data_IF_533180829366
#
_entry.id   IF_533180829366
#
_cell.length_a   1.000
_cell.length_b   1.000
_cell.length_c   1.000
_cell.angle_alpha   90.00
_cell.angle_beta   90.00
_cell.angle_gamma   90.00
#
_symmetry.space_group_name_H-M   'P 1'
#
loop_
_entity.id
_entity.type
_entity.pdbx_description
1 polymer ?
#
# COMPACT_ATOMS: atom_id res chain seq x y z
N UNK A 1 25.60 -1.83 5.62
CA UNK A 1 26.61 -1.21 5.29
C UNK A 1 26.11 0.02 4.57
N UNK A 2 25.36 0.12 3.88
CA UNK A 2 24.51 1.21 3.18
C UNK A 2 24.29 2.32 4.15
N UNK A 3 23.72 2.17 5.76
CA UNK A 3 22.96 2.66 6.75
C UNK A 3 24.32 3.66 7.13
N UNK A 4 25.75 2.67 7.01
CA UNK A 4 26.55 3.89 7.51
C UNK A 4 27.38 4.79 6.09
N UNK A 5 27.14 4.86 5.46
CA UNK A 5 27.32 5.44 4.14
C UNK A 5 26.65 6.87 4.27
N UNK A 6 25.51 6.66 4.45
CA UNK A 6 24.32 7.72 4.25
C UNK A 6 24.41 8.32 5.95
N UNK A 7 24.12 7.49 6.79
CA UNK A 7 24.73 8.51 7.69
C UNK A 7 26.40 9.66 8.13
N UNK A 8 27.27 8.94 6.79
CA UNK A 8 28.52 9.75 6.84
C UNK A 8 28.26 10.80 5.90
N UNK A 9 27.26 10.52 4.86
CA UNK A 9 27.15 11.26 4.03
C UNK A 9 26.24 12.77 4.44
N UNK A 10 25.61 12.77 5.20
CA UNK A 10 24.80 13.26 6.58
C UNK A 10 25.49 14.47 7.44
N UNK A 11 26.55 13.60 7.84
CA UNK A 11 27.14 14.42 8.94
C UNK A 11 28.43 15.22 8.42
N UNK A 12 28.92 14.52 7.06
CA UNK A 12 30.28 15.50 5.76
C UNK A 12 28.94 16.65 5.30
N UNK A 13 27.93 16.39 4.72
CA UNK A 13 27.16 18.03 4.26
C UNK A 13 26.68 18.72 5.64
N UNK A 14 26.23 18.53 6.66
CA UNK A 14 26.18 19.30 7.99
C UNK A 14 27.52 20.16 8.39
N UNK A 15 28.53 18.87 8.52
CA UNK A 15 29.76 19.83 8.79
C UNK A 15 30.08 20.91 7.94
N UNK A 16 30.10 20.65 6.73
CA UNK A 16 30.68 21.93 5.45
C UNK A 16 29.55 22.84 5.56
N UNK A 17 28.28 22.73 5.85
CA UNK A 17 27.56 23.53 5.95
C UNK A 17 27.67 24.27 7.16
N UNK A 18 27.97 23.64 8.52
CA UNK A 18 27.70 24.70 9.46
C UNK A 18 29.28 25.56 9.57
N UNK A 19 30.62 24.96 8.70
CA UNK A 19 31.68 25.42 8.20
C UNK A 19 31.58 26.86 7.33
N UNK A 20 29.92 26.46 6.73
CA UNK A 20 29.98 28.14 5.83
C UNK A 20 30.89 27.55 4.19
N UNK A 21 31.36 26.72 4.13
CA UNK A 21 31.87 26.36 3.09
C UNK A 21 31.22 25.81 1.86
N UNK A 22 30.23 26.48 1.28
CA UNK A 22 29.30 26.29 0.28
C UNK A 22 29.98 26.19 -1.30
N UNK A 23 31.43 26.09 -0.96
CA UNK A 23 32.14 25.97 -2.50
C UNK A 23 32.72 24.39 -2.49
N UNK A 24 33.34 23.71 -0.85
CA UNK A 24 33.35 22.55 -1.26
C UNK A 24 32.32 21.61 -0.69
N UNK A 25 31.22 22.21 -0.59
CA UNK A 25 29.67 21.73 -0.12
C UNK A 25 28.82 21.33 -1.43
N UNK A 26 29.09 22.54 -2.77
CA UNK A 26 28.34 22.54 -3.82
C UNK A 26 29.13 21.09 -4.44
N UNK A 27 30.53 21.01 -4.71
CA UNK A 27 31.17 20.11 -5.52
C UNK A 27 30.78 18.66 -4.83
N UNK A 28 31.18 18.64 -3.32
CA UNK A 28 30.50 17.55 -2.95
C UNK A 28 29.11 16.98 -3.48
N UNK A 29 28.16 18.05 -3.66
CA UNK A 29 26.72 17.80 -3.85
C UNK A 29 27.22 17.20 -5.49
N UNK A 30 27.79 17.95 -6.46
CA UNK A 30 28.25 17.73 -7.98
C UNK A 30 28.17 15.75 -8.06
N UNK A 31 29.13 15.73 -6.68
CA UNK A 31 29.73 14.29 -6.99
C UNK A 31 28.68 13.03 -6.30
N UNK A 32 28.13 13.24 -5.97
CA UNK A 32 26.51 12.24 -5.17
C UNK A 32 25.94 11.95 -6.17
N UNK A 33 25.28 10.97 -5.77
CA UNK A 33 23.98 10.45 -6.31
C UNK A 33 22.82 11.54 -5.88
N UNK A 34 21.68 11.58 -7.03
CA UNK A 34 20.80 12.62 -6.26
C UNK A 34 19.76 12.13 -5.34
N UNK A 35 19.55 10.79 -5.30
CA UNK A 35 18.66 9.87 -4.21
C UNK A 35 19.67 10.40 -3.10
N UNK A 36 20.88 10.12 -2.90
CA UNK A 36 22.07 10.05 -1.73
C UNK A 36 21.66 11.76 -0.82
N UNK A 37 21.79 12.49 -2.20
CA UNK A 37 21.58 13.60 -1.69
C UNK A 37 20.09 14.19 -0.73
N UNK A 38 18.85 13.72 -1.49
CA UNK A 38 17.71 14.05 -1.31
C UNK A 38 17.65 13.17 0.56
N UNK A 39 17.83 11.69 0.36
CA UNK A 39 17.85 11.01 1.50
C UNK A 39 18.78 12.09 2.89
N UNK A 40 20.09 12.21 2.88
CA UNK A 40 20.79 13.10 3.50
C UNK A 40 19.67 14.32 4.38
N UNK A 41 19.04 14.97 3.28
CA UNK A 41 18.33 16.60 3.24
C UNK A 41 17.14 16.02 4.17
N UNK A 42 16.22 14.46 3.59
CA UNK A 42 15.25 14.16 4.89
C UNK A 42 15.54 13.97 6.46
N UNK A 43 16.89 14.32 6.60
CA UNK A 43 17.28 13.54 7.73
C UNK A 43 17.91 14.59 8.32
N UNK A 44 18.12 15.64 7.67
CA UNK A 44 18.32 17.12 8.37
C UNK A 44 17.17 18.25 8.84
N UNK A 45 17.16 19.38 9.56
CA UNK A 45 16.33 20.06 10.28
C UNK A 45 15.76 20.88 8.59
N UNK A 46 14.85 21.25 8.79
CA UNK A 46 14.20 21.81 7.81
C UNK A 46 15.11 22.96 7.21
N UNK A 47 15.27 23.71 8.17
CA UNK A 47 16.34 24.84 7.71
C UNK A 47 17.65 24.72 7.02
N UNK A 48 18.13 23.75 7.56
CA UNK A 48 19.22 23.12 7.01
C UNK A 48 19.01 22.75 5.78
N UNK A 49 18.48 21.44 5.56
CA UNK A 49 17.88 20.93 4.20
C UNK A 49 17.36 21.95 3.29
N UNK A 50 16.72 23.16 3.67
CA UNK A 50 16.21 24.25 2.54
C UNK A 50 17.67 24.89 2.12
N UNK A 51 18.83 25.06 3.29
CA UNK A 51 20.03 25.66 2.97
C UNK A 51 20.69 24.84 2.04
N UNK A 52 20.32 23.17 2.20
CA UNK A 52 21.62 22.88 1.25
C UNK A 52 21.32 22.74 -0.17
N UNK A 53 19.54 23.22 -0.22
CA UNK A 53 18.72 22.57 -1.41
C UNK A 53 18.87 24.18 -2.22
N UNK A 54 19.23 25.50 -2.07
CA UNK A 54 19.35 26.78 -2.29
C UNK A 54 20.85 26.59 -2.68
N UNK A 55 21.59 25.74 -2.52
CA UNK A 55 23.54 25.35 -3.27
C UNK A 55 23.25 24.32 -4.18
N UNK A 56 22.43 24.02 -4.11
CA UNK A 56 22.69 22.74 -5.33
C UNK A 56 22.60 23.32 -6.75
N UNK A 57 23.17 23.30 -7.73
CA UNK A 57 23.26 22.89 -9.10
C UNK A 57 22.01 23.03 -9.63
N UNK A 58 21.90 23.89 -10.62
CA UNK A 58 20.07 24.23 -11.25
C UNK A 58 20.10 22.78 -11.63
N UNK A 59 20.84 22.52 -12.82
CA UNK A 59 20.60 21.45 -13.22
C UNK A 59 20.00 19.81 -12.56
N UNK A 60 20.72 19.73 -11.37
CA UNK A 60 20.30 18.42 -10.20
C UNK A 60 19.09 19.00 -9.24
N UNK A 61 18.11 20.22 -9.25
CA UNK A 61 17.81 21.03 -7.97
C UNK A 61 16.10 19.60 -8.72
N UNK A 62 15.81 20.28 -9.65
CA UNK A 62 14.94 19.46 -9.78
C UNK A 62 14.72 17.85 -9.83
N UNK A 63 15.70 16.80 -10.05
CA UNK A 63 15.90 15.50 -10.17
C UNK A 63 15.74 15.73 -8.23
N UNK A 64 17.06 16.11 -7.55
CA UNK A 64 17.24 15.99 -6.17
C UNK A 64 15.26 16.24 -5.34
N UNK A 65 15.17 17.31 -6.16
CA UNK A 65 13.29 17.86 -5.39
C UNK A 65 12.37 16.65 -5.34
N UNK A 66 12.70 16.16 -7.02
CA UNK A 66 11.68 14.71 -6.97
C UNK A 66 11.87 13.72 -5.96
N UNK A 67 12.77 13.57 -5.36
CA UNK A 67 13.40 12.33 -4.31
C UNK A 67 13.20 12.54 -2.77
N UNK A 68 12.83 13.97 -2.51
CA UNK A 68 12.49 14.50 -1.57
C UNK A 68 10.97 14.09 -0.77
N UNK A 69 10.96 13.55 0.51
CA UNK A 69 9.51 12.91 1.00
C UNK A 69 8.72 14.74 0.72
N UNK A 70 7.68 14.20 0.53
CA UNK A 70 6.32 15.27 0.52
C UNK A 70 6.42 16.13 1.52
N UNK A 71 6.57 15.99 2.68
CA UNK A 71 6.86 16.91 3.76
C UNK A 71 7.50 18.48 3.78
N UNK A 72 8.83 17.34 3.23
CA UNK A 72 10.01 18.56 3.00
C UNK A 72 10.01 19.57 1.13
N UNK A 73 9.28 18.82 0.62
CA UNK A 73 9.09 18.85 -0.46
C UNK A 73 7.96 20.53 -0.70
N UNK A 74 6.96 20.23 -0.13
CA UNK A 74 6.20 20.97 0.70
C UNK A 74 6.60 22.33 1.39
N UNK A 75 7.67 22.10 2.73
CA UNK A 75 8.51 23.19 2.74
C UNK A 75 9.28 24.23 2.13
N UNK A 76 9.42 23.32 1.29
CA UNK A 76 10.69 24.20 0.49
C UNK A 76 10.17 25.02 -0.44
N UNK A 77 9.08 24.13 -1.32
CA UNK A 77 8.04 25.11 -2.31
C UNK A 77 7.85 26.62 -1.16
N UNK A 78 7.10 25.65 -0.28
CA UNK A 78 6.81 27.28 0.59
C UNK A 78 7.36 28.55 1.04
N UNK A 79 8.81 28.09 1.46
CA UNK A 79 9.75 28.67 1.73
C UNK A 79 10.40 29.69 0.25
N UNK A 80 9.52 29.42 -0.74
CA UNK A 80 10.58 29.74 -2.37
C UNK A 80 9.32 31.12 -2.63
N UNK A 81 10.04 31.88 -3.57
CA UNK A 81 9.12 32.95 -4.23
C UNK A 81 7.99 31.63 -5.28
N UNK A 82 7.06 32.65 -5.24
CA UNK A 82 6.57 32.20 -6.27
C UNK A 82 6.94 31.88 -7.95
N UNK A 83 7.78 32.20 -7.73
CA UNK A 83 8.90 32.14 -9.72
C UNK A 83 10.03 30.93 -9.66
N UNK A 84 10.11 30.69 -7.94
CA UNK A 84 11.27 29.98 -8.06
C UNK A 84 10.57 28.46 -8.03
N UNK A 85 9.48 28.65 -7.13
CA UNK A 85 8.38 27.37 -7.48
C UNK A 85 8.07 27.11 -8.84
N UNK A 86 7.34 28.08 -9.25
CA UNK A 86 7.08 27.43 -10.69
C UNK A 86 8.36 27.19 -11.41
N UNK A 87 9.43 27.46 -11.60
CA UNK A 87 10.55 26.75 -11.87
C UNK A 87 10.75 25.73 -11.82
N UNK A 88 10.71 25.12 -10.57
CA UNK A 88 10.64 24.04 -10.17
C UNK A 88 10.10 22.82 -10.59
N UNK A 89 8.31 23.13 -10.24
CA UNK A 89 7.52 22.18 -11.29
C UNK A 89 7.28 22.45 -12.47
N UNK A 90 8.18 23.57 -13.22
CA UNK A 90 8.40 23.50 -15.08
C UNK A 90 9.55 22.66 -15.46
N UNK A 91 9.91 21.76 -14.29
CA UNK A 91 11.25 20.69 -14.74
C UNK A 91 11.45 19.16 -13.78
N UNK A 92 9.99 19.42 -13.20
CA UNK A 92 9.42 17.77 -12.73
C UNK A 92 8.68 17.27 -13.85
N UNK A 93 8.79 15.86 -13.99
CA UNK A 93 7.45 15.01 -14.53
C UNK A 93 6.26 15.29 -14.05
N UNK A 94 5.08 15.44 -14.66
CA UNK A 94 3.74 16.14 -14.78
C UNK A 94 3.12 14.98 -13.79
N UNK A 95 3.45 14.13 -12.84
CA UNK A 95 3.38 13.16 -12.17
C UNK A 95 3.78 13.53 -10.52
N UNK A 96 5.06 13.53 -10.68
CA UNK A 96 5.59 14.41 -9.44
C UNK A 96 5.09 15.76 -9.21
N UNK A 97 4.53 16.21 -9.55
CA UNK A 97 4.41 17.95 -9.87
C UNK A 97 2.92 17.62 -9.51
N UNK A 98 2.46 16.55 -9.79
CA UNK A 98 0.87 16.79 -9.53
C UNK A 98 0.69 16.35 -8.26
N UNK A 99 1.51 15.42 -7.45
CA UNK A 99 1.26 14.64 -6.15
C UNK A 99 2.06 16.26 -5.15
N UNK A 100 3.21 16.33 -5.87
CA UNK A 100 3.36 17.71 -4.70
C UNK A 100 1.87 18.41 -4.96
N UNK A 101 1.40 18.96 -5.97
CA UNK A 101 0.30 19.80 -5.90
C UNK A 101 -1.27 19.38 -5.27
N UNK A 102 -1.37 18.53 -5.24
CA UNK A 102 -2.32 17.90 -4.57
C UNK A 102 -2.56 17.84 -2.50
N UNK A 103 -1.42 18.20 -2.36
CA UNK A 103 -1.15 18.23 -0.76
C UNK A 103 -1.33 19.34 -0.79
N UNK A 104 -0.93 20.67 -1.61
CA UNK A 104 -0.72 21.70 -1.18
C UNK A 104 -2.18 22.80 -1.04
N UNK A 105 -2.16 23.56 -0.16
CA UNK A 105 -3.58 24.59 -0.05
C UNK A 105 -3.78 25.16 -1.63
N UNK A 106 -4.76 25.04 -1.78
CA UNK A 106 -5.11 25.83 -3.31
C UNK A 106 -4.63 27.06 -3.80
N UNK A 107 -4.92 27.58 -2.62
CA UNK A 107 -4.14 28.99 -2.70
C UNK A 107 -2.97 29.46 -3.31
N UNK A 108 -1.93 28.44 -3.24
CA UNK A 108 -0.38 28.31 -3.14
C UNK A 108 -0.51 27.64 -4.55
N UNK A 109 -1.37 26.61 -4.97
CA UNK A 109 -1.62 25.97 -6.12
C UNK A 109 -1.78 27.21 -7.62
N UNK A 110 -2.53 27.39 -6.94
CA UNK A 110 -3.09 28.63 -8.14
C UNK A 110 -2.26 29.61 -8.36
N UNK A 111 -1.47 30.07 -7.20
CA UNK A 111 -0.06 30.91 -7.25
C UNK A 111 1.11 30.54 -8.22
N UNK A 112 1.50 29.48 -8.20
CA UNK A 112 2.06 28.57 -8.97
C UNK A 112 2.08 28.17 -9.74
N UNK A 113 0.99 27.59 -10.66
CA UNK A 113 0.51 27.49 -11.59
C UNK A 113 0.01 28.57 -12.84
N UNK A 114 -0.21 29.53 -12.10
CA UNK A 114 -0.41 30.90 -13.20
C UNK A 114 0.73 31.01 -13.57
N UNK A 115 2.29 30.88 -13.01
CA UNK A 115 3.32 30.84 -13.08
C UNK A 115 4.16 29.84 -14.18
N UNK A 116 3.76 28.53 -14.34
CA UNK A 116 4.09 27.95 -14.24
C UNK A 116 3.79 28.07 -15.99
N UNK A 117 4.64 27.23 -16.81
CA UNK A 117 4.79 27.31 -18.52
C UNK A 117 3.02 26.60 -19.29
N UNK A 118 2.61 26.89 -20.34
CA UNK A 118 1.20 26.94 -20.82
C UNK A 118 1.40 25.10 -20.67
N UNK A 119 2.54 24.67 -20.87
CA UNK A 119 2.36 22.77 -20.91
C UNK A 119 2.09 22.53 -19.83
N UNK A 120 3.13 22.97 -18.92
CA UNK A 120 2.98 22.01 -17.35
C UNK A 120 1.78 22.00 -16.63
N UNK A 121 1.24 23.50 -16.85
CA UNK A 121 -0.09 23.32 -16.32
C UNK A 121 -1.32 23.10 -17.31
N UNK A 122 -1.00 22.59 -18.43
CA UNK A 122 -2.44 21.70 -18.99
C UNK A 122 -1.91 20.41 -18.71
N UNK A 123 -0.77 19.57 -18.39
CA UNK A 123 -0.40 18.53 -17.66
C UNK A 123 -1.10 18.13 -17.14
N UNK A 124 -0.68 19.22 -15.61
CA UNK A 124 -0.83 19.13 -14.12
C UNK A 124 -2.52 19.19 -14.00
N UNK A 125 -3.38 19.86 -14.74
CA UNK A 125 -4.47 19.93 -14.86
C UNK A 125 -5.57 18.87 -15.04
N UNK A 126 -4.93 18.19 -16.07
CA UNK A 126 -5.27 17.01 -16.93
C UNK A 126 -4.80 15.85 -15.94
N UNK A 127 -4.15 15.54 -15.02
CA UNK A 127 -3.84 14.75 -14.32
C UNK A 127 -4.33 14.71 -12.90
N UNK A 128 -5.03 15.95 -12.57
CA UNK A 128 -5.68 15.99 -11.30
C UNK A 128 -7.17 15.83 -11.77
N UNK A 129 -7.91 15.84 -12.54
CA UNK A 129 -9.16 15.52 -12.32
C UNK A 129 -9.09 13.95 -12.32
N UNK A 130 -8.20 12.96 -12.33
CA UNK A 130 -8.52 11.67 -11.87
C UNK A 130 -9.04 11.14 -10.87
N UNK A 131 -9.15 10.52 -10.41
CA UNK A 131 -9.49 10.04 -9.17
C UNK A 131 -7.97 9.45 -8.84
N UNK A 132 -8.26 9.48 -7.11
CA UNK A 132 -6.80 9.51 -6.13
C UNK A 132 -6.84 8.11 -5.95
N UNK A 133 -5.74 7.34 -6.03
CA UNK A 133 -5.45 6.13 -6.10
C UNK A 133 -5.78 5.23 -7.35
N UNK A 134 -6.25 6.12 -8.36
CA UNK A 134 -6.45 5.31 -10.09
C UNK A 134 -5.38 5.66 -10.40
N UNK A 135 -5.09 4.80 -11.76
CA UNK A 135 -4.11 4.81 -12.99
C UNK A 135 -3.62 6.06 -13.53
N UNK A 136 -5.12 6.62 -13.68
CA UNK A 136 -4.69 7.89 -14.00
C UNK A 136 -3.73 8.83 -12.91
N UNK A 137 -4.18 8.79 -11.72
CA UNK A 137 -3.66 9.84 -10.99
C UNK A 137 -2.11 9.66 -10.91
N UNK A 138 -1.74 8.38 -11.06
CA UNK A 138 -0.45 8.07 -11.20
C UNK A 138 0.47 7.67 -12.14
N UNK A 139 0.16 8.21 -13.22
CA UNK A 139 0.57 7.96 -14.76
C UNK A 139 1.54 9.29 -14.99
N UNK A 140 2.33 9.44 -15.67
CA UNK A 140 3.28 10.50 -15.83
C UNK A 140 2.55 10.63 -17.47
N UNK A 141 2.84 12.05 -18.21
CA UNK A 141 2.14 12.26 -19.53
C UNK A 141 3.47 12.36 -20.42
N UNK A 142 4.47 12.10 -19.98
CA UNK A 142 5.92 12.29 -21.26
C UNK A 142 6.41 11.01 -21.27
N UNK A 143 6.27 10.40 -22.57
CA UNK A 143 6.57 9.15 -22.91
C UNK A 143 6.84 9.62 -24.71
N UNK A 144 7.37 8.37 -25.34
CA UNK A 144 7.51 8.94 -26.79
C UNK A 144 6.57 7.78 -27.41
N UNK A 145 5.70 8.52 -28.33
CA UNK A 145 4.65 8.26 -29.36
C UNK A 145 5.78 8.24 -30.75
N UNK A 146 5.24 7.12 -31.37
CA UNK A 146 4.85 6.95 -32.68
C UNK A 146 3.98 6.52 -33.79
N UNK A 147 4.33 6.97 -34.65
CA UNK A 147 3.46 6.52 -36.11
C UNK A 147 3.67 5.32 -36.65
N UNK A 148 2.28 4.02 -36.71
CA UNK A 148 2.88 3.23 -37.79
C UNK A 148 3.96 3.26 -39.52
N UNK A 149 3.31 5.00 -39.78
CA UNK A 149 4.22 4.89 -41.34
C UNK A 149 5.55 5.54 -40.98
N UNK A 150 5.84 5.95 -39.76
CA UNK A 150 6.94 6.19 -39.77
C UNK A 150 8.56 5.17 -40.27
N UNK A 151 9.37 5.87 -40.44
CA UNK A 151 10.70 4.87 -40.25
C UNK A 151 11.33 4.60 -39.13
N UNK A 152 12.08 3.58 -39.06
CA UNK A 152 13.09 3.56 -38.07
C UNK A 152 14.15 4.49 -37.96
N UNK A 153 14.30 5.25 -39.06
CA UNK A 153 14.98 6.47 -38.82
C UNK A 153 14.50 7.39 -38.29
N UNK A 154 13.23 7.94 -38.89
CA UNK A 154 12.36 8.80 -38.27
C UNK A 154 12.13 8.69 -36.56
N UNK A 155 11.73 7.42 -36.89
CA UNK A 155 11.71 6.85 -34.73
C UNK A 155 12.77 7.55 -33.99
N UNK A 156 14.02 7.07 -34.58
CA UNK A 156 15.42 7.26 -33.39
C UNK A 156 16.00 8.94 -33.96
N UNK A 157 15.48 9.69 -34.50
CA UNK A 157 15.48 11.12 -34.94
C UNK A 157 14.85 11.91 -33.67
N UNK A 158 13.41 10.82 -33.82
CA UNK A 158 12.24 11.75 -32.39
C UNK A 158 12.60 11.14 -30.87
N UNK A 159 13.35 10.13 -30.58
CA UNK A 159 13.57 10.14 -29.48
C UNK A 159 15.36 10.75 -29.26
N UNK A 160 15.88 10.95 -29.73
CA UNK A 160 17.61 11.58 -29.85
C UNK A 160 16.42 13.27 -29.45
N UNK A 161 15.72 13.69 -30.12
CA UNK A 161 14.88 15.36 -29.94
C UNK A 161 14.44 15.60 -28.70
N UNK A 162 13.20 14.01 -28.45
CA UNK A 162 12.31 14.33 -26.76
C UNK A 162 12.88 13.63 -25.63
N UNK A 163 14.05 12.42 -26.09
CA UNK A 163 14.27 11.14 -25.22
C UNK A 163 14.72 12.09 -23.48
N UNK A 164 15.09 13.74 -24.00
CA UNK A 164 15.62 14.20 -22.18
C UNK A 164 14.44 14.27 -21.68
N UNK A 165 13.12 14.49 -22.25
CA UNK A 165 12.05 15.19 -21.91
C UNK A 165 10.65 14.13 -21.73
N UNK A 166 11.30 12.99 -21.35
CA UNK A 166 10.68 11.52 -21.42
C UNK A 166 11.21 10.69 -20.67
N UNK A 167 9.97 10.33 -19.87
CA UNK A 167 10.16 9.45 -18.62
C UNK A 167 10.76 8.24 -18.58
N UNK A 168 10.84 7.21 -20.15
CA UNK A 168 11.68 6.98 -20.50
C UNK A 168 11.81 6.26 -21.87
N UNK A 169 12.75 5.97 -22.53
CA UNK A 169 12.60 5.81 -23.86
C UNK A 169 12.84 4.19 -23.91
N UNK A 170 12.87 3.67 -23.57
CA UNK A 170 13.58 2.02 -23.50
C UNK A 170 12.10 1.47 -24.13
N UNK A 171 10.93 2.26 -23.82
CA UNK A 171 9.60 1.53 -25.02
C UNK A 171 8.50 2.75 -25.50
N UNK A 172 8.51 2.34 -26.72
CA UNK A 172 8.38 3.51 -27.14
C UNK A 172 6.34 2.88 -27.70
N UNK A 173 5.38 4.03 -27.95
CA UNK A 173 4.45 3.54 -28.32
C UNK A 173 2.93 3.80 -29.26
N UNK A 174 3.06 3.23 -30.23
CA UNK A 174 2.82 3.10 -31.53
C UNK A 174 0.83 3.70 -31.57
N UNK A 175 0.52 5.20 -32.02
CA UNK A 175 -0.52 5.14 -31.94
C UNK A 175 -1.05 5.79 -33.44
N UNK A 176 -2.11 5.45 -33.66
CA UNK A 176 -2.68 6.77 -34.96
C UNK A 176 -3.25 7.84 -34.72
N UNK A 177 -3.53 8.73 -35.64
CA UNK A 177 -4.03 10.14 -35.60
C UNK A 177 -4.82 10.29 -34.42
N UNK A 178 -5.76 9.30 -34.10
CA UNK A 178 -6.86 9.68 -32.63
C UNK A 178 -6.10 9.41 -31.88
N UNK A 179 -4.84 9.24 -31.76
CA UNK A 179 -4.35 8.25 -30.22
C UNK A 179 -4.70 7.46 -29.71
N UNK A 180 -5.16 6.48 -30.72
CA UNK A 180 -5.19 5.22 -30.05
C UNK A 180 -4.51 4.11 -30.21
N UNK A 181 -4.28 3.54 -29.39
CA UNK A 181 -3.02 2.78 -29.30
C UNK A 181 -3.19 1.89 -29.96
N UNK A 182 -1.85 1.86 -30.68
CA UNK A 182 -1.96 0.40 -31.78
C UNK A 182 -1.02 -0.81 -31.59
N UNK A 183 -0.31 -0.49 -31.17
CA UNK A 183 1.28 -1.06 -30.59
C UNK A 183 2.25 -0.51 -29.94
N UNK A 184 3.68 -1.17 -29.50
CA UNK A 184 4.80 -1.05 -28.52
C UNK A 184 5.92 -1.51 -29.42
N UNK A 185 6.94 -0.86 -29.67
CA UNK A 185 8.18 -1.13 -29.78
C UNK A 185 9.41 -0.58 -28.82
N UNK A 186 10.07 -1.53 -28.36
CA UNK A 186 11.35 -1.28 -27.70
C UNK A 186 12.36 -0.89 -28.09
N UNK A 187 13.25 0.00 -27.66
CA UNK A 187 14.36 0.80 -27.88
C UNK A 187 15.29 0.01 -28.83
N UNK A 188 15.83 -1.24 -28.17
CA UNK A 188 16.66 -2.42 -28.72
C UNK A 188 16.24 -2.96 -30.04
N UNK A 189 15.03 -3.32 -30.46
CA UNK A 189 14.41 -2.84 -31.50
C UNK A 189 14.50 -2.51 -32.46
N UNK A 190 14.77 -1.19 -32.47
CA UNK A 190 14.90 0.17 -33.58
C UNK A 190 16.26 0.12 -33.72
N UNK A 191 17.04 -0.03 -32.92
CA UNK A 191 18.78 -0.28 -33.16
C UNK A 191 19.60 -1.50 -33.60
N UNK A 192 18.99 -2.38 -33.75
CA UNK A 192 18.91 -3.88 -34.42
C UNK A 192 18.36 -4.09 -35.95
N UNK A 193 17.47 -2.94 -36.38
CA UNK A 193 16.47 -2.86 -37.75
C UNK A 193 16.81 -2.07 -38.61
N UNK A 194 17.03 -2.71 -39.88
CA UNK A 194 17.26 -1.43 -40.70
C UNK A 194 16.15 0.18 -40.84
N UNK A 195 16.83 0.89 -41.21
CA UNK A 195 16.81 2.26 -41.41
C UNK A 195 15.38 2.79 -41.99
N UNK A 196 14.86 2.30 -42.87
CA UNK A 196 14.01 2.07 -44.14
C UNK A 196 12.73 1.50 -43.52
N UNK A 197 12.44 0.40 -42.44
CA UNK A 197 11.93 -0.41 -42.37
C UNK A 197 10.57 0.59 -41.51
N UNK A 198 9.76 -0.14 -42.11
CA UNK A 198 8.26 0.62 -41.30
C UNK A 198 7.99 0.27 -40.03
N UNK A 199 7.79 1.34 -39.16
CA UNK A 199 6.84 0.97 -37.31
C UNK A 199 5.87 -0.28 -37.13
N UNK A 200 5.20 0.29 -38.32
CA UNK A 200 3.54 -0.65 -38.45
C UNK A 200 4.24 -2.05 -38.58
N UNK A 201 5.66 -2.34 -39.24
CA UNK A 201 5.73 -3.96 -39.46
C UNK A 201 6.40 -4.63 -38.47
N UNK A 202 7.38 -3.66 -37.49
CA UNK A 202 8.06 -3.90 -36.68
C UNK A 202 7.60 -3.95 -35.06
N UNK A 203 6.59 -3.25 -34.95
CA UNK A 203 5.95 -3.06 -33.59
C UNK A 203 5.05 -4.65 -33.07
N UNK A 204 5.08 -4.48 -31.56
CA UNK A 204 4.26 -5.56 -31.13
C UNK A 204 2.51 -5.08 -30.80
N UNK A 205 1.52 -5.98 -31.93
CA UNK A 205 0.34 -5.43 -31.59
C UNK A 205 -0.34 -6.41 -30.40
N UNK A 206 0.30 -6.84 -29.75
CA UNK A 206 -0.19 -7.61 -28.44
C UNK A 206 -0.05 -6.75 -27.18
N UNK A 207 -0.46 -5.37 -27.16
CA UNK A 207 0.26 -4.42 -26.13
C UNK A 207 -0.70 -4.79 -24.88
N UNK A 208 -0.86 -4.89 -23.44
CA UNK A 208 -1.14 -4.76 -22.31
C UNK A 208 -1.51 -3.32 -21.78
N UNK A 209 -2.43 -3.06 -21.97
CA UNK A 209 -2.50 -1.77 -21.38
C UNK A 209 -3.35 -1.65 -20.16
N UNK A 210 -3.76 -0.74 -19.16
CA UNK A 210 -4.57 -0.40 -18.21
C UNK A 210 -5.31 1.07 -18.51
N UNK A 211 -6.45 0.88 -17.82
CA UNK A 211 -7.98 1.98 -17.80
C UNK A 211 -7.44 3.30 -17.26
N UNK A 212 -7.49 3.93 -17.31
CA UNK A 212 -7.10 5.40 -16.31
C UNK A 212 -8.00 5.81 -14.89
N UNK A 213 -9.12 4.57 -15.06
CA UNK A 213 -10.14 4.11 -13.99
C UNK A 213 -9.29 3.22 -13.38
N UNK A 214 -8.91 2.51 -13.67
CA UNK A 214 -8.56 1.12 -12.85
C UNK A 214 -7.87 1.74 -11.39
N UNK A 215 -7.66 0.84 -10.68
CA UNK A 215 -7.24 0.96 -9.34
C UNK A 215 -5.41 0.42 -8.96
N UNK A 216 -4.71 1.62 -7.96
CA UNK A 216 -3.19 1.84 -8.54
C UNK A 216 -3.08 0.56 -8.35
N UNK A 217 -3.13 0.06 -7.05
CA UNK A 217 -2.91 -1.64 -6.69
C UNK A 217 -2.81 -2.74 -7.91
N UNK A 218 -4.21 -2.35 -8.78
CA UNK A 218 -4.27 -3.56 -9.88
C UNK A 218 -3.34 -3.42 -10.99
N UNK A 219 -3.08 -1.98 -11.07
CA UNK A 219 -1.99 -1.57 -11.82
C UNK A 219 -0.63 -1.90 -11.75
N UNK A 220 -0.25 -1.66 -10.55
CA UNK A 220 0.81 -2.01 -9.68
C UNK A 220 0.96 -3.67 -9.99
N UNK A 221 0.10 -4.47 -9.74
CA UNK A 221 -0.12 -6.10 -9.49
C UNK A 221 0.38 -6.60 -11.32
N UNK A 222 -0.41 -5.80 -11.71
CA UNK A 222 -0.47 -6.37 -13.37
C UNK A 222 1.14 -5.67 -14.50
N UNK A 223 2.12 -4.69 -14.02
CA UNK A 223 3.15 -4.31 -14.12
C UNK A 223 4.14 -5.39 -13.77
N UNK A 224 3.95 -5.89 -12.66
CA UNK A 224 4.69 -6.86 -11.48
C UNK A 224 4.47 -8.36 -12.03
N UNK A 225 3.23 -8.44 -12.59
CA UNK A 225 2.81 -9.64 -13.36
C UNK A 225 3.57 -10.31 -14.47
N UNK A 226 3.86 -9.16 -15.63
CA UNK A 226 4.11 -9.08 -16.72
C UNK A 226 5.49 -9.11 -16.66
N UNK A 227 6.46 -8.19 -15.78
CA UNK A 227 7.53 -7.79 -15.65
C UNK A 227 7.69 -6.69 -16.42
N UNK A 228 6.85 -5.53 -16.53
CA UNK A 228 7.06 -4.29 -17.59
C UNK A 228 8.21 -3.58 -17.16
N UNK A 229 8.81 -2.96 -17.78
CA UNK A 229 9.33 -1.50 -16.66
C UNK A 229 8.43 -0.26 -16.88
N UNK A 230 7.38 -0.16 -18.06
CA UNK A 230 6.67 0.77 -18.03
C UNK A 230 5.45 0.17 -19.13
N UNK A 231 3.88 0.25 -18.81
CA UNK A 231 2.82 0.19 -19.22
C UNK A 231 2.02 1.11 -19.31
N UNK A 232 1.61 1.16 -20.62
CA UNK A 232 0.47 2.18 -21.50
C UNK A 232 -0.57 2.38 -20.79
N UNK A 233 -1.33 3.87 -19.82
CA UNK A 233 -2.32 3.77 -19.88
C UNK A 233 -3.37 4.24 -20.76
N UNK A 234 -4.81 3.81 -20.82
CA UNK A 234 -5.35 4.29 -22.30
C UNK A 234 -7.09 4.92 -21.16
N UNK A 235 -7.47 5.68 -21.97
CA UNK A 235 -9.08 6.01 -22.06
C UNK A 235 -9.96 4.95 -22.01
N UNK A 236 -11.19 5.37 -21.92
CA UNK A 236 -12.52 4.89 -22.52
C UNK A 236 -12.28 4.04 -23.78
N UNK A 237 -11.92 5.15 -24.80
CA UNK A 237 -11.93 4.94 -26.62
C UNK A 237 -10.54 4.26 -26.55
N UNK A 238 -9.95 3.46 -25.93
CA UNK A 238 -8.38 3.14 -26.17
C UNK A 238 -6.80 4.22 -26.37
N UNK A 239 -7.55 5.29 -26.69
CA UNK A 239 -6.66 6.77 -26.44
C UNK A 239 -5.55 6.09 -25.55
N UNK A 240 -4.33 6.55 -25.99
CA UNK A 240 -3.51 6.60 -25.58
C UNK A 240 -3.22 8.04 -24.36
N UNK A 241 -2.85 7.73 -23.03
CA UNK A 241 -3.19 9.27 -22.01
C UNK A 241 -1.37 9.54 -21.20
N UNK A 242 -1.41 7.99 -20.86
CA UNK A 242 0.07 8.38 -19.82
C UNK A 242 0.80 7.10 -19.84
N UNK A 243 1.63 6.94 -19.29
CA UNK A 243 2.24 5.74 -18.55
C UNK A 243 2.40 5.87 -17.36
N UNK A 244 2.66 4.23 -17.11
CA UNK A 244 3.20 3.84 -15.68
C UNK A 244 4.53 3.39 -15.49
N UNK A 245 5.75 3.60 -14.30
CA UNK A 245 6.71 3.34 -14.67
C UNK A 245 6.80 2.18 -13.59
N UNK A 246 7.99 1.48 -13.82
CA UNK A 246 8.10 0.40 -12.45
C UNK A 246 8.96 0.77 -11.19
N UNK A 247 9.88 2.03 -11.30
CA UNK A 247 9.75 2.46 -9.89
C UNK A 247 8.62 3.14 -9.32
N UNK A 248 7.65 3.98 -9.60
CA UNK A 248 6.73 4.52 -8.79
C UNK A 248 5.54 2.91 -8.43
N UNK A 249 5.66 2.16 -9.58
CA UNK A 249 4.83 0.92 -8.81
C UNK A 249 5.69 0.09 -7.81
N UNK A 250 7.07 0.19 -7.24
CA UNK A 250 7.97 -0.42 -6.36
C UNK A 250 6.96 0.34 -5.10
N UNK A 251 7.26 1.79 -5.66
CA UNK A 251 6.47 2.54 -3.96
C UNK A 251 5.18 2.40 -3.84
N UNK A 252 4.19 2.64 -4.68
CA UNK A 252 2.80 1.87 -4.99
C UNK A 252 2.38 0.69 -3.80
N UNK A 253 3.48 -0.39 -4.71
CA UNK A 253 2.76 -1.42 -4.15
C UNK A 253 3.58 -1.35 -2.74
N UNK A 254 4.38 -0.89 -1.62
CA UNK A 254 5.10 -0.53 -0.18
C UNK A 254 3.77 0.33 0.14
N UNK A 255 3.50 1.12 -0.09
CA UNK A 255 2.27 1.80 0.31
C UNK A 255 1.41 0.92 0.57
N UNK A 256 0.60 0.47 -0.23
CA UNK A 256 -0.36 -0.37 -0.07
C UNK A 256 -0.12 -1.61 1.21
N UNK A 257 1.02 -2.30 0.59
CA UNK A 257 1.40 -3.30 2.21
C UNK A 257 1.49 -2.71 3.02
N UNK A 258 1.60 -0.81 3.43
CA UNK A 258 1.66 -0.51 4.53
C UNK A 258 0.45 -0.12 4.96
N UNK A 259 -0.46 0.01 4.25
CA UNK A 259 -2.49 0.21 4.43
C UNK A 259 -2.70 -1.11 4.71
N UNK A 260 -2.56 -1.95 4.02
CA UNK A 260 -3.21 -3.27 4.15
C UNK A 260 -2.79 -3.67 6.08
N UNK A 261 -1.06 -3.85 6.46
CA UNK A 261 -1.17 -3.78 8.26
C UNK A 261 -1.45 -3.18 8.86
N UNK A 262 -1.67 -1.59 8.28
CA UNK A 262 -2.21 -0.78 9.19
C UNK A 262 -3.76 -1.22 9.54
N UNK A 263 -4.55 -1.61 8.61
CA UNK A 263 -6.34 -1.72 8.36
C UNK A 263 -6.51 -3.02 9.07
N UNK A 264 -5.42 -3.81 9.23
CA UNK A 264 -5.23 -5.00 10.04
C UNK A 264 -5.03 -4.79 11.33
N UNK A 265 -4.72 -4.23 11.56
CA UNK A 265 -4.67 -3.60 12.81
C UNK A 265 -5.22 -2.63 13.44
N UNK A 266 -6.63 -2.43 12.79
CA UNK A 266 -7.45 -1.20 12.83
C UNK A 266 -7.06 0.14 13.47
N UNK A 267 -6.16 0.32 12.48
CA UNK A 267 -5.41 1.52 12.95
C UNK A 267 -6.04 2.43 11.21
N UNK A 268 -6.28 3.72 11.18
CA UNK A 268 -6.18 4.22 9.87
C UNK A 268 -5.36 4.77 9.23
N UNK A 269 -5.10 4.74 8.12
CA UNK A 269 -3.76 4.66 7.62
C UNK A 269 -3.18 6.19 7.26
N UNK A 270 -1.79 6.16 6.65
CA UNK A 270 -0.71 7.53 6.95
C UNK A 270 0.25 7.41 5.76
N UNK A 271 0.16 8.56 4.82
CA UNK A 271 1.53 8.47 3.61
C UNK A 271 2.68 9.24 4.76
N UNK A 272 2.48 9.10 5.93
CA UNK A 272 3.43 10.28 6.87
C UNK A 272 4.29 8.55 7.61
N UNK A 273 5.87 8.90 7.51
CA UNK A 273 6.40 8.10 8.08
C UNK A 273 6.61 8.29 9.67
N UNK A 274 6.43 7.04 9.93
CA UNK A 274 6.03 7.49 11.67
C UNK A 274 7.13 8.04 12.76
N UNK A 275 7.71 8.47 12.58
CA UNK A 275 8.51 9.40 13.45
C UNK A 275 8.12 11.01 13.00
N UNK A 276 8.16 11.26 11.69
CA UNK A 276 7.17 12.20 11.12
C UNK A 276 5.69 12.86 11.21
N UNK A 277 5.28 11.67 12.00
CA UNK A 277 3.80 12.09 12.29
C UNK A 277 4.25 12.37 14.33
N UNK A 278 2.80 13.50 14.44
CA UNK A 278 3.05 13.72 15.94
C UNK A 278 1.91 12.95 16.46
N UNK A 279 2.27 13.08 18.25
CA UNK A 279 1.44 12.37 18.86
C UNK A 279 0.40 12.60 18.62
N UNK A 280 -0.30 14.05 18.47
CA UNK A 280 -1.68 13.95 18.22
C UNK A 280 -2.28 13.42 16.99
N UNK A 281 -1.67 13.51 15.77
CA UNK A 281 -2.17 12.30 14.41
C UNK A 281 -2.31 11.02 15.04
N UNK A 282 -1.14 10.34 15.32
CA UNK A 282 -1.40 9.00 15.85
C UNK A 282 -2.40 8.92 16.34
N UNK A 283 -2.53 9.53 17.80
CA UNK A 283 -3.80 9.41 18.81
C UNK A 283 -5.21 9.19 18.00
N UNK A 284 -5.26 10.29 17.05
CA UNK A 284 -6.40 10.14 16.00
C UNK A 284 -6.36 8.87 14.96
N UNK A 285 -5.75 8.53 14.90
CA UNK A 285 -5.32 7.49 13.51
C UNK A 285 -6.07 5.76 14.31
N UNK A 286 -5.42 6.03 15.89
CA UNK A 286 -6.11 5.13 16.92
C UNK A 286 -7.37 4.74 16.99
N UNK A 287 -7.60 6.01 17.47
CA UNK A 287 -8.53 6.32 19.04
C UNK A 287 -10.14 6.06 18.40
N UNK A 288 -10.75 6.02 16.68
CA UNK A 288 -11.56 5.48 16.91
C UNK A 288 -12.07 4.18 16.61
N UNK A 289 -11.10 3.54 16.22
CA UNK A 289 -11.18 2.03 16.36
C UNK A 289 -11.43 1.32 17.54
N UNK A 290 -10.30 1.88 18.61
CA UNK A 290 -10.50 1.48 19.82
C UNK A 290 -11.55 1.97 20.73
N UNK A 291 -12.43 2.96 20.61
CA UNK A 291 -13.68 3.14 20.91
C UNK A 291 -14.78 2.43 20.15
N UNK A 292 -14.68 1.66 19.26
CA UNK A 292 -15.74 0.68 18.53
C UNK A 292 -15.33 -0.28 18.83
N UNK A 293 -14.27 -1.04 19.00
CA UNK A 293 -14.00 -2.22 19.74
C UNK A 293 -14.38 -2.20 21.21
N UNK A 294 -14.51 -0.99 22.15
CA UNK A 294 -14.17 -0.81 23.10
C UNK A 294 -16.34 -1.45 23.67
N UNK A 295 -17.07 -0.80 22.85
CA UNK A 295 -18.67 -0.88 22.66
C UNK A 295 -18.61 -1.85 22.13
N UNK A 296 -18.27 -2.67 21.49
CA UNK A 296 -18.56 -4.00 20.79
C UNK A 296 -18.36 -4.73 21.59
N UNK A 297 -17.35 -5.10 22.40
CA UNK A 297 -16.70 -5.60 24.30
C UNK A 297 -17.90 -5.67 24.76
N UNK A 298 -18.57 -4.78 24.96
CA UNK A 298 -20.20 -4.72 25.86
C UNK A 298 -21.02 -5.88 25.54
N UNK A 299 -21.02 -6.31 24.58
CA UNK A 299 -21.74 -7.79 24.09
C UNK A 299 -21.15 -8.78 24.35
N UNK A 300 -19.84 -9.07 24.59
CA UNK A 300 -19.11 -10.20 25.20
C UNK A 300 -19.62 -10.11 26.62
N UNK A 301 -19.66 -9.32 27.89
CA UNK A 301 -20.24 -8.60 28.75
C UNK A 301 -21.83 -9.26 29.29
N UNK A 302 -22.12 -8.87 28.24
CA UNK A 302 -23.46 -8.98 28.29
C UNK A 302 -24.39 -10.91 28.05
N UNK A 303 -23.57 -11.27 27.53
CA UNK A 303 -23.15 -13.05 27.63
C UNK A 303 -22.80 -13.44 28.64
N UNK A 304 -21.51 -12.99 28.84
CA UNK A 304 -21.67 -13.54 30.45
C UNK A 304 -22.37 -13.31 31.66
N UNK A 305 -22.76 -12.05 31.70
CA UNK A 305 -23.82 -11.87 32.53
C UNK A 305 -25.07 -12.75 32.46
N UNK A 306 -25.81 -13.37 31.27
CA UNK A 306 -26.80 -14.14 30.93
C UNK A 306 -26.39 -15.58 31.64
N UNK A 307 -25.40 -15.46 31.97
CA UNK A 307 -24.60 -17.11 31.80
C UNK A 307 -23.93 -17.57 33.96
N UNK A 308 -24.59 -16.28 33.92
CA UNK A 308 -24.44 -15.94 35.77
C UNK A 308 -24.51 -17.04 36.63
N UNK A 309 -25.55 -17.56 36.53
CA UNK A 309 -26.16 -18.57 37.28
C UNK A 309 -25.49 -19.74 36.95
N UNK A 310 -25.08 -20.22 35.63
CA UNK A 310 -23.78 -21.17 35.05
C UNK A 310 -22.70 -21.54 35.91
N UNK A 311 -21.91 -19.62 35.99
CA UNK A 311 -20.56 -19.57 36.26
C UNK A 311 -20.82 -19.57 37.64
N UNK A 312 -21.86 -19.56 38.55
CA UNK A 312 -22.15 -19.51 39.57
C UNK A 312 -22.01 -20.97 40.40
N UNK A 313 -22.56 -21.94 39.70
CA UNK A 313 -22.73 -23.55 39.70
C UNK A 313 -21.19 -24.38 39.60
N UNK A 314 -21.21 -23.46 38.93
CA UNK A 314 -19.14 -24.10 38.34
C UNK A 314 -18.17 -22.91 38.24
N UNK A 315 -17.86 -22.45 39.50
CA UNK A 315 -17.17 -21.31 39.64
C UNK A 315 -15.51 -21.23 38.52
N UNK A 316 -15.28 -22.55 38.55
CA UNK A 316 -14.32 -23.06 38.11
C UNK A 316 -14.16 -22.73 36.19
N UNK A 317 -15.36 -23.11 35.99
CA UNK A 317 -15.61 -22.35 34.39
C UNK A 317 -15.07 -21.07 34.15
N UNK A 318 -14.96 -20.18 35.00
CA UNK A 318 -15.02 -18.28 34.46
C UNK A 318 -13.01 -18.47 34.37
N UNK A 319 -12.62 -19.19 35.10
CA UNK A 319 -10.65 -19.58 34.78
C UNK A 319 -10.89 -20.28 33.49
N UNK A 320 -11.15 -20.50 32.79
CA UNK A 320 -10.92 -21.33 30.99
C UNK A 320 -11.72 -19.84 30.02
N UNK A 321 -12.03 -18.91 30.54
CA UNK A 321 -13.05 -17.96 29.46
C UNK A 321 -11.58 -17.47 28.91
N UNK A 322 -10.53 -16.41 29.22
CA UNK A 322 -9.52 -16.14 28.63
C UNK A 322 -8.97 -16.87 27.56
N UNK A 323 -8.73 -18.50 28.08
CA UNK A 323 -8.13 -19.30 27.37
C UNK A 323 -8.87 -19.75 25.93
N UNK A 324 -10.07 -20.01 25.85
CA UNK A 324 -11.19 -20.00 25.20
C UNK A 324 -11.21 -19.06 23.78
N UNK A 325 -11.28 -17.83 24.49
CA UNK A 325 -11.57 -16.13 23.81
C UNK A 325 -10.37 -15.97 22.95
N UNK A 326 -9.03 -15.97 23.60
CA UNK A 326 -7.62 -15.97 22.47
C UNK A 326 -7.17 -16.78 22.16
N UNK A 327 -7.88 -18.22 22.35
CA UNK A 327 -7.05 -18.98 21.60
C UNK A 327 -8.03 -19.10 19.91
N UNK A 328 -9.42 -18.88 20.28
CA UNK A 328 -10.40 -18.48 19.11
C UNK A 328 -10.30 -17.28 18.32
N UNK A 329 -9.57 -16.21 18.96
CA UNK A 329 -9.42 -14.98 18.01
C UNK A 329 -7.58 -15.33 17.49
N UNK A 330 -7.08 -15.69 18.43
CA UNK A 330 -5.61 -16.24 17.44
C UNK A 330 -6.06 -17.21 16.16
N UNK A 331 -7.10 -17.73 16.78
CA UNK A 331 -6.93 -19.15 14.92
C UNK A 331 -7.89 -18.16 14.29
N UNK A 332 -8.74 -17.33 14.50
CA UNK A 332 -9.58 -16.68 13.56
C UNK A 332 -9.06 -15.38 12.74
N UNK A 333 -7.99 -14.75 13.61
CA UNK A 333 -6.89 -13.80 12.99
C UNK A 333 -5.86 -14.64 12.54
N UNK A 334 -5.40 -15.62 12.34
CA UNK A 334 -4.28 -16.30 11.14
C UNK A 334 -4.95 -17.11 10.15
N UNK A 335 -6.33 -17.37 10.50
CA UNK A 335 -7.16 -17.93 8.97
C UNK A 335 -7.42 -16.48 8.10
N UNK A 336 -7.75 -15.23 8.57
CA UNK A 336 -8.06 -14.04 7.89
C UNK A 336 -6.97 -13.55 7.75
N UNK A 337 -6.08 -13.32 7.92
CA UNK A 337 -4.74 -12.77 7.42
C UNK A 337 -4.34 -13.39 6.09
N UNK A 338 -4.11 -14.75 6.32
CA UNK A 338 -3.92 -15.61 5.08
C UNK A 338 -4.88 -15.29 4.07
N UNK A 339 -6.05 -15.06 4.37
CA UNK A 339 -6.76 -15.20 3.19
C UNK A 339 -7.19 -14.11 2.51
N UNK A 340 -6.85 -12.33 3.14
CA UNK A 340 -6.85 -11.09 3.14
C UNK A 340 -5.18 -11.14 1.84
N UNK A 341 -4.37 -11.65 2.71
CA UNK A 341 -2.71 -11.80 1.94
C UNK A 341 -2.96 -12.30 0.26
N UNK A 342 -4.01 -13.52 0.43
CA UNK A 342 -4.10 -14.20 -0.64
C UNK A 342 -4.87 -13.58 -1.55
N UNK A 343 -5.96 -12.73 -1.00
CA UNK A 343 -6.72 -11.87 -1.70
C UNK A 343 -6.02 -10.72 -2.95
N UNK A 344 -5.10 -10.07 -1.87
CA UNK A 344 -4.27 -8.48 -2.17
C UNK A 344 -3.45 -9.18 -3.12
N UNK A 345 -2.99 -10.12 -2.92
CA UNK A 345 -2.17 -10.60 -4.22
C UNK A 345 -2.57 -11.38 -5.61
N UNK A 346 -3.87 -11.27 -5.90
CA UNK A 346 -4.60 -12.52 -6.66
C UNK A 346 -4.51 -13.59 -6.58
N UNK A 347 -3.83 -14.06 -5.68
CA UNK A 347 -3.57 -15.62 -5.84
C UNK A 347 -5.28 -16.39 -5.21
N UNK A 348 -5.49 -15.90 -4.49
CA UNK A 348 -7.11 -16.39 -3.84
C UNK A 348 -8.24 -15.28 -5.20
N UNK A 349 -9.36 -15.93 -5.70
CA UNK A 349 -10.58 -15.20 -6.25
C UNK A 349 -11.74 -15.65 -5.24
N UNK A 350 -12.69 -14.68 -5.33
CA UNK A 350 -13.85 -15.11 -4.69
C UNK A 350 -14.63 -16.24 -5.23
N UNK A 351 -14.63 -16.67 -6.91
CA UNK A 351 -14.80 -18.03 -7.14
C UNK A 351 -14.66 -19.45 -6.89
N UNK A 352 -13.42 -19.25 -5.73
CA UNK A 352 -12.37 -20.22 -5.07
C UNK A 352 -13.16 -20.15 -3.88
N UNK A 353 -14.43 -19.57 -3.26
CA UNK A 353 -14.47 -19.46 -1.80
C UNK A 353 -14.95 -20.79 -1.38
N UNK A 354 -15.29 -21.93 -1.77
CA UNK A 354 -15.56 -23.06 -1.13
C UNK A 354 -14.55 -24.23 -1.19
N UNK A 355 -13.21 -23.98 -1.89
CA UNK A 355 -12.10 -24.44 -1.78
C UNK A 355 -11.36 -24.06 -0.71
N UNK A 356 -11.07 -22.25 -0.63
CA UNK A 356 -10.58 -22.04 0.54
C UNK A 356 -11.05 -22.02 1.80
N UNK A 357 -12.43 -22.30 2.16
CA UNK A 357 -13.35 -22.51 3.58
C UNK A 357 -12.73 -23.96 3.55
N UNK A 358 -12.48 -25.11 2.63
CA UNK A 358 -12.64 -26.74 2.87
C UNK A 358 -11.15 -26.80 3.17
N UNK A 359 -10.12 -26.04 2.87
CA UNK A 359 -9.26 -26.15 2.96
C UNK A 359 -8.96 -25.50 4.31
N UNK A 360 -9.28 -24.60 5.05
CA UNK A 360 -9.33 -24.04 5.96
C UNK A 360 -10.04 -24.92 7.27
N UNK A 361 -11.69 -25.39 7.34
CA UNK A 361 -11.95 -26.19 7.67
C UNK A 361 -11.02 -27.26 8.36
N UNK A 362 -10.68 -28.10 7.03
CA UNK A 362 -9.50 -29.17 7.41
C UNK A 362 -8.45 -28.84 8.57
N UNK A 363 -7.66 -27.94 8.11
CA UNK A 363 -6.89 -27.17 9.10
C UNK A 363 -6.98 -27.00 10.77
N UNK A 364 -8.41 -25.92 10.55
CA UNK A 364 -9.27 -25.85 11.83
C UNK A 364 -9.05 -27.28 12.28
N UNK A 365 -9.42 -27.98 11.84
CA UNK A 365 -10.14 -29.61 12.81
C UNK A 365 -8.83 -29.92 13.54
N UNK A 366 -7.73 -30.11 12.51
CA UNK A 366 -6.17 -31.10 12.64
C UNK A 366 -5.52 -30.00 14.00
N UNK A 367 -6.20 -28.28 13.88
CA UNK A 367 -5.53 -27.68 15.19
C UNK A 367 -6.29 -27.67 16.31
N UNK A 368 -7.73 -27.87 15.77
CA UNK A 368 -8.42 -28.20 17.25
C UNK A 368 -8.44 -29.00 18.40
N UNK A 369 -8.18 -30.37 16.93
CA UNK A 369 -8.05 -31.45 17.77
C UNK A 369 -6.50 -31.63 18.84
N UNK A 370 -5.49 -31.02 17.73
CA UNK A 370 -4.08 -31.03 18.78
C UNK A 370 -4.11 -30.01 20.00
N UNK A 371 -4.89 -29.13 19.78
CA UNK A 371 -4.80 -28.04 21.30
C UNK A 371 -5.67 -28.63 22.19
N UNK A 372 -6.85 -29.41 21.48
CA UNK A 372 -7.76 -30.11 22.80
C UNK A 372 -7.24 -30.99 23.29
N UNK A 373 -6.14 -32.25 22.77
CA UNK A 373 -5.71 -33.48 23.15
C UNK A 373 -4.29 -32.95 24.31
N UNK A 374 -3.65 -31.75 23.95
CA UNK A 374 -2.73 -31.22 24.38
C UNK A 374 -3.60 -30.41 25.90
N UNK A 375 -4.24 -29.54 25.90
CA UNK A 375 -5.02 -28.88 27.08
C UNK A 375 -5.86 -29.93 27.57
N UNK A 376 -6.03 -31.10 27.44
CA UNK A 376 -7.33 -32.20 27.93
C UNK A 376 -5.64 -33.05 28.93
N UNK A 377 -4.83 -33.21 28.67
CA UNK A 377 -3.20 -33.71 29.53
C UNK A 377 -2.85 -32.40 30.98
N UNK A 378 -3.14 -31.37 30.29
CA UNK A 378 -2.69 -30.37 31.51
C UNK A 378 -3.93 -30.07 32.20
N UNK A 379 -5.06 -30.27 31.74
CA UNK A 379 -6.40 -30.23 33.38
C UNK A 379 -5.89 -31.21 33.70
N UNK A 380 -6.24 -32.65 33.31
CA UNK A 380 -5.71 -33.38 34.34
C UNK A 380 -5.12 -33.75 35.31
N UNK A 381 -3.74 -33.55 34.61
CA UNK A 381 -2.33 -33.32 35.39
C UNK A 381 -2.00 -32.14 36.13
N UNK A 382 -2.36 -31.52 35.43
CA UNK A 382 -1.51 -29.99 36.28
C UNK A 382 -2.78 -29.26 36.98
N UNK A 383 -3.92 -29.25 36.18
CA UNK A 383 -4.91 -28.16 36.88
C UNK A 383 -6.10 -29.20 37.58
N UNK A 384 -5.38 -30.83 37.95
CA UNK A 384 -5.82 -31.86 38.23
C UNK A 384 -7.97 -31.68 38.36
N UNK A 385 -8.86 -31.21 37.06
CA UNK A 385 -10.04 -31.59 36.93
C UNK A 385 -10.82 -32.29 36.98
N UNK A 386 -12.29 -32.25 37.45
CA UNK A 386 -13.22 -33.27 36.81
C UNK A 386 -13.17 -33.32 35.45
N UNK A 387 -13.43 -34.91 35.04
CA UNK A 387 -13.71 -35.31 33.82
C UNK A 387 -14.71 -34.73 33.12
N UNK A 388 -16.11 -33.98 33.31
CA UNK A 388 -16.34 -33.26 33.02
C UNK A 388 -16.36 -32.41 32.49
N UNK A 389 -15.87 -31.38 33.63
CA UNK A 389 -15.27 -30.38 33.35
C UNK A 389 -14.34 -30.09 32.23
N UNK A 390 -13.38 -30.78 32.29
CA UNK A 390 -12.07 -30.88 31.43
C UNK A 390 -12.99 -31.58 29.89
N UNK A 391 -13.51 -32.39 29.84
CA UNK A 391 -14.30 -32.24 28.57
C UNK A 391 -15.14 -31.66 28.01
N UNK A 392 -15.74 -30.51 28.91
CA UNK A 392 -16.74 -29.59 28.13
C UNK A 392 -15.60 -28.49 27.55
N UNK A 393 -14.30 -28.36 28.70
CA UNK A 393 -13.28 -27.59 28.16
C UNK A 393 -12.90 -27.84 26.77
N UNK A 394 -12.26 -28.87 26.73
CA UNK A 394 -11.92 -29.70 25.38
C UNK A 394 -12.75 -29.28 24.07
N UNK A 395 -14.16 -29.94 24.48
CA UNK A 395 -14.97 -29.76 23.34
C UNK A 395 -15.00 -28.40 22.43
N UNK A 396 -15.84 -27.96 23.79
CA UNK A 396 -15.39 -26.59 23.62
C UNK A 396 -14.74 -25.54 22.60
N UNK A 397 -13.10 -26.32 22.72
CA UNK A 397 -11.90 -25.87 21.98
C UNK A 397 -11.84 -25.79 20.33
N UNK A 398 -12.26 -27.50 20.62
CA UNK A 398 -12.71 -27.89 19.13
C UNK A 398 -13.18 -27.07 18.28
N UNK A 399 -14.35 -26.50 18.93
CA UNK A 399 -15.88 -25.88 18.35
C UNK A 399 -15.00 -24.27 17.65
N UNK A 400 -14.64 -24.23 19.08
CA UNK A 400 -14.57 -22.68 18.72
C UNK A 400 -13.04 -22.44 17.74
N UNK A 401 -12.32 -23.09 17.95
CA UNK A 401 -11.40 -22.91 16.47
C UNK A 401 -11.92 -23.59 15.17
N UNK A 402 -12.77 -23.94 15.05
CA UNK A 402 -13.27 -24.48 14.12
C UNK A 402 -14.18 -23.32 13.41
N UNK A 403 -14.97 -22.85 14.26
CA UNK A 403 -15.75 -21.53 13.99
C UNK A 403 -14.87 -20.69 14.01
N UNK A 404 -13.89 -20.17 14.65
CA UNK A 404 -12.96 -18.87 14.59
C UNK A 404 -12.60 -18.83 13.35
N UNK A 405 -12.19 -20.14 12.75
CA UNK A 405 -11.29 -20.56 11.64
C UNK A 405 -12.23 -19.99 10.57
N UNK A 406 -13.66 -20.58 10.14
CA UNK A 406 -14.71 -20.11 9.24
C UNK A 406 -14.50 -18.65 9.26
N UNK A 407 -15.36 -18.38 10.51
CA UNK A 407 -15.21 -16.57 10.39
C UNK A 407 -14.15 -15.98 9.82
N UNK A 408 -12.88 -16.38 10.17
CA UNK A 408 -12.02 -15.54 9.99
C UNK A 408 -11.83 -15.70 8.37
N UNK A 409 -11.88 -17.09 7.77
CA UNK A 409 -11.81 -17.48 6.35
C UNK A 409 -12.93 -16.83 5.19
N UNK A 410 -14.47 -16.52 5.80
CA UNK A 410 -15.25 -16.10 5.14
C UNK A 410 -15.57 -14.37 5.29
N UNK A 411 -15.11 -13.80 6.43
CA UNK A 411 -15.15 -12.05 6.41
C UNK A 411 -14.60 -11.87 5.62
N UNK A 412 -13.61 -11.81 5.03
CA UNK A 412 -12.76 -11.09 4.10
C UNK A 412 -13.21 -11.16 2.89
N UNK A 413 -13.34 -12.56 2.28
CA UNK A 413 -14.02 -12.74 1.39
C UNK A 413 -15.65 -12.25 0.70
N UNK A 414 -16.48 -11.90 2.08
CA UNK A 414 -17.86 -11.52 1.50
C UNK A 414 -17.08 -10.37 1.37
N UNK A 415 -16.68 -9.43 2.76
CA UNK A 415 -16.14 -7.84 2.18
C UNK A 415 -15.45 -7.76 0.87
N UNK A 416 -14.80 -8.01 0.30
CA UNK A 416 -14.82 -8.29 -1.35
C UNK A 416 -15.62 -8.41 -2.10
N UNK A 417 -16.23 -9.27 -1.83
CA UNK A 417 -17.34 -9.50 -2.68
C UNK A 417 -18.64 -8.38 -2.94
N UNK A 418 -18.40 -8.08 -1.72
CA UNK A 418 -19.55 -6.07 -1.71
C UNK A 418 -19.15 -4.97 -1.68
N UNK A 419 -17.32 -5.09 -2.27
CA UNK A 419 -16.76 -3.93 -2.36
C UNK A 419 -16.01 -3.16 -0.85
N UNK A 420 -16.12 -3.85 -0.03
CA UNK A 420 -15.61 -3.39 0.70
C UNK A 420 -13.96 -4.32 1.02
N UNK A 421 -13.16 -3.16 1.51
CA UNK A 421 -11.34 -3.81 2.06
C UNK A 421 -11.48 -5.15 2.23
N UNK A 422 -11.07 -6.10 2.34
CA UNK A 422 -10.94 -7.10 3.45
C UNK A 422 -9.97 -6.98 4.09
N UNK A 423 -8.92 -5.93 3.85
CA UNK A 423 -8.26 -5.50 5.44
C UNK A 423 -8.90 -5.23 6.54
N UNK A 424 -9.66 -4.54 6.25
CA UNK A 424 -10.56 -3.90 7.25
C UNK A 424 -11.21 -4.71 8.41
N UNK A 425 -11.35 -5.92 7.68
CA UNK A 425 -11.99 -7.54 8.25
C UNK A 425 -11.08 -8.14 9.02
N UNK A 426 -10.23 -7.75 9.41
CA UNK A 426 -8.78 -8.29 9.93
C UNK A 426 -9.16 -8.51 11.35
N UNK A 427 -7.87 -9.05 12.53
CA UNK A 427 -8.02 -9.18 13.91
C UNK A 427 -8.81 -8.50 14.75
N UNK A 428 -8.76 -7.26 14.78
CA UNK A 428 -9.61 -6.80 16.20
C UNK A 428 -11.34 -6.84 15.89
N UNK A 429 -11.88 -6.73 14.53
CA UNK A 429 -12.94 -7.08 14.33
C UNK A 429 -13.27 -8.68 14.57
N UNK A 430 -12.25 -9.77 13.91
CA UNK A 430 -12.91 -11.34 14.04
C UNK A 430 -12.89 -11.84 15.65
N UNK A 431 -11.44 -11.00 16.10
CA UNK A 431 -11.44 -11.53 17.74
C UNK A 431 -13.13 -10.88 18.32
N UNK A 432 -13.73 -9.85 18.42
CA UNK A 432 -14.47 -9.53 18.90
C UNK A 432 -15.96 -10.59 18.27
N UNK A 433 -15.98 -10.78 17.37
CA UNK A 433 -16.76 -12.05 16.59
C UNK A 433 -16.90 -13.13 17.47
N UNK A 434 -15.53 -13.58 17.13
CA UNK A 434 -15.11 -15.03 18.09
C UNK A 434 -15.11 -15.29 19.28
N UNK A 435 -15.14 -13.59 20.18
CA UNK A 435 -15.35 -13.82 21.60
C UNK A 435 -16.52 -13.97 21.99
N UNK A 436 -17.78 -12.84 21.07
CA UNK A 436 -18.87 -13.61 21.47
C UNK A 436 -19.75 -15.08 21.18
N UNK A 437 -19.45 -15.68 19.66
CA UNK A 437 -19.13 -16.84 19.68
C UNK A 437 -18.75 -17.65 20.54
N UNK A 438 -17.38 -17.97 20.62
CA UNK A 438 -16.80 -18.88 21.56
C UNK A 438 -17.02 -18.71 23.44
N UNK A 439 -18.03 -17.56 23.70
CA UNK A 439 -18.11 -17.67 25.03
C UNK A 439 -19.99 -18.90 24.67
N UNK A 440 -20.78 -18.22 23.67
CA UNK A 440 -22.06 -18.56 23.38
C UNK A 440 -22.05 -20.38 23.45
N UNK A 441 -20.92 -20.61 22.44
CA UNK A 441 -20.84 -22.00 22.97
C UNK A 441 -20.09 -22.53 23.81
N UNK A 442 -19.11 -21.83 24.64
CA UNK A 442 -18.82 -22.29 25.81
C UNK A 442 -20.22 -22.60 26.80
N UNK A 443 -20.19 -22.04 27.07
CA UNK A 443 -21.96 -21.72 28.15
C UNK A 443 -22.98 -22.65 27.24
N UNK A 444 -23.04 -22.97 26.01
CA UNK A 444 -24.07 -23.77 25.62
C UNK A 444 -23.61 -25.82 25.82
N UNK A 445 -22.55 -25.49 25.62
CA UNK A 445 -22.11 -26.88 25.94
C UNK A 445 -22.03 -27.11 27.34
N UNK A 446 -21.54 -25.94 28.43
CA UNK A 446 -21.51 -26.10 29.74
C UNK A 446 -22.55 -26.55 30.41
N UNK A 447 -23.49 -26.21 29.90
CA UNK A 447 -25.20 -26.25 31.00
C UNK A 447 -25.83 -27.33 30.33
N UNK A 448 -25.75 -27.78 28.57
CA UNK A 448 -26.13 -29.14 28.54
C UNK A 448 -24.83 -30.52 29.53
N UNK A 449 -23.93 -30.26 29.29
CA UNK A 449 -23.19 -31.26 29.24
C UNK A 449 -23.04 -31.66 31.31
N UNK A 450 -23.09 -30.65 31.83
CA UNK A 450 -22.91 -30.30 33.44
C UNK A 450 -24.15 -30.30 33.69
N UNK A 451 -25.29 -30.58 33.14
CA UNK A 451 -26.82 -30.36 33.47
C UNK A 451 -27.59 -29.48 33.89
N UNK A 452 -26.74 -28.37 34.47
CA UNK A 452 -27.27 -26.60 34.72
C UNK A 452 -28.69 -26.34 34.35
N UNK A 453 -29.35 -26.31 35.99
CA UNK A 453 -30.58 -25.62 35.62
C UNK A 453 -30.33 -23.81 35.44
N UNK A 454 -30.35 -22.97 34.33
CA UNK A 454 -30.72 -21.83 34.37
C UNK A 454 -31.77 -21.92 34.46
#
# INVERSE_FOLDING_TARGET
MEDKLEENYREELEKLLLAKDYRTLRKKMEDMNVVDIAFAMDEMDDEDSLKLFRILPKDMAADVFAELELDDQQYIIASMSDTEASHIIDNLMADDATDLLEEMPANVVKKILAKASPETRADINHLLRYPEYSAGSIMTVEFIDLREMMTVEDAILKIKRRGLDSETVNICYVVDNQRVLKGTVALRYLLIREPDELIGDIMNTKVISINTLTDQEEAALTIQKYGFTAMPVVDNENRMVGIITVDDVVDILQEEATEDIEKMAAILPSDKPYYKMTTWETYKKRMPWLLFLMISATFTGAIITGYEDALASYVILTAYIPMLMDTGGNAGSQASVSVIRGLSIGEIEFKEIFKVIWKELRVATLCGITLSAANFVKLLLVDRLALPVAFVICVTLVVVVVFAKFIGCVLPLVAEKIGFDPAVMASPLITTIVDAVSLTVYFTIAVSVLHINI
#
